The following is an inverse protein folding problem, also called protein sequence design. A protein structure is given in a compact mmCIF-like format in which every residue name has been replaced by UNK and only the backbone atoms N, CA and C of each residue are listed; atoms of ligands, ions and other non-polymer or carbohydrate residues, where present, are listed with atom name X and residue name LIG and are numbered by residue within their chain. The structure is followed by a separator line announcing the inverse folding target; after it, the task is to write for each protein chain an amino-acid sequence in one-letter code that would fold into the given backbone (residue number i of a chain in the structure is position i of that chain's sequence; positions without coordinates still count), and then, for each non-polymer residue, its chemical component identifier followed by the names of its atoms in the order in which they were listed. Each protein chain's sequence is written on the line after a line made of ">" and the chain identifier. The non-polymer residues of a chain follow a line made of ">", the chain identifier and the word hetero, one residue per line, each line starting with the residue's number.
data_IF_612567327688
#
_entry.id   IF_612567327688
#
_cell.length_a   1.000
_cell.length_b   1.000
_cell.length_c   1.000
_cell.angle_alpha   90.00
_cell.angle_beta   90.00
_cell.angle_gamma   90.00
#
_symmetry.space_group_name_H-M   'P 1'
#
loop_
_entity.id
_entity.type
_entity.pdbx_description
1 polymer ?
#
# COMPACT_ATOMS: atom_id res chain seq x y z
N UNK A 1 -17.25 -26.35 -13.52
CA UNK A 1 -16.18 -27.09 -12.50
C UNK A 1 -14.80 -26.29 -12.44
N UNK A 2 -14.38 -26.17 -11.59
CA UNK A 2 -12.85 -25.45 -11.16
C UNK A 2 -12.18 -26.47 -10.44
N UNK A 3 -10.87 -26.33 -10.37
CA UNK A 3 -9.52 -27.60 -9.49
C UNK A 3 -9.31 -26.79 -8.23
N UNK A 4 -9.31 -25.32 -8.60
CA UNK A 4 -8.69 -24.13 -8.03
C UNK A 4 -8.87 -22.61 -8.29
N UNK A 5 -8.74 -21.66 -7.10
CA UNK A 5 -9.42 -20.49 -7.19
C UNK A 5 -8.11 -19.33 -6.80
N UNK A 6 -7.89 -18.42 -7.38
CA UNK A 6 -6.91 -17.61 -7.16
C UNK A 6 -7.87 -16.31 -6.63
N UNK A 7 -7.61 -15.66 -5.55
CA UNK A 7 -8.49 -14.83 -5.05
C UNK A 7 -7.78 -13.55 -4.50
N UNK A 8 -7.84 -12.09 -5.41
CA UNK A 8 -7.73 -10.97 -4.34
C UNK A 8 -9.03 -10.29 -3.29
N UNK A 9 -8.90 -10.38 -1.96
CA UNK A 9 -10.06 -10.59 -1.67
C UNK A 9 -10.66 -9.11 -1.24
N UNK A 10 -11.09 -8.49 -2.11
CA UNK A 10 -11.55 -6.82 -1.49
C UNK A 10 -12.64 -7.14 -0.99
N UNK A 11 -13.50 -7.90 -1.22
CA UNK A 11 -14.82 -7.66 -0.26
C UNK A 11 -14.88 -8.74 1.08
N UNK A 12 -15.20 -8.43 2.07
CA UNK A 12 -14.86 -9.48 3.05
C UNK A 12 -16.09 -10.28 3.11
N UNK A 13 -17.50 -10.12 2.97
CA UNK A 13 -18.23 -10.69 3.23
C UNK A 13 -18.48 -11.88 2.31
N UNK A 14 -18.30 -11.20 0.77
CA UNK A 14 -18.14 -11.79 -0.62
C UNK A 14 -17.00 -13.30 -0.33
N UNK A 15 -16.21 -12.68 0.15
CA UNK A 15 -14.59 -13.64 0.24
C UNK A 15 -14.80 -14.67 1.46
N UNK A 16 -15.30 -14.20 2.37
CA UNK A 16 -15.92 -15.44 4.09
C UNK A 16 -16.92 -16.45 2.80
N UNK A 17 -17.94 -15.94 2.35
CA UNK A 17 -18.70 -16.51 1.78
C UNK A 17 -18.39 -17.51 0.84
N UNK A 18 -17.20 -16.82 0.09
CA UNK A 18 -16.72 -17.84 -1.30
C UNK A 18 -15.95 -18.89 -0.55
N UNK A 19 -15.02 -18.19 0.26
CA UNK A 19 -14.00 -19.43 0.94
C UNK A 19 -14.64 -20.46 1.53
N UNK A 20 -15.87 -20.21 2.34
CA UNK A 20 -17.09 -21.17 3.06
C UNK A 20 -17.10 -22.28 2.04
N UNK A 21 -17.79 -21.96 0.81
CA UNK A 21 -18.08 -22.80 -0.71
C UNK A 21 -17.08 -23.68 -0.78
N UNK A 22 -16.06 -22.86 -1.35
CA UNK A 22 -14.87 -23.83 -1.89
C UNK A 22 -14.14 -24.99 -0.92
N UNK A 23 -14.36 -24.34 0.60
CA UNK A 23 -14.03 -25.45 1.40
C UNK A 23 -14.86 -26.36 1.70
N UNK A 24 -16.12 -26.37 1.75
CA UNK A 24 -17.33 -27.35 1.47
C UNK A 24 -16.82 -28.22 0.31
N UNK A 25 -16.43 -27.54 -0.87
CA UNK A 25 -16.40 -28.75 -1.86
C UNK A 25 -15.07 -29.05 -2.06
N UNK A 26 -14.18 -29.09 -1.24
CA UNK A 26 -12.57 -29.08 -1.45
C UNK A 26 -11.51 -28.73 -2.44
N UNK A 27 -12.74 -27.25 -2.69
CA UNK A 27 -11.78 -26.98 -3.81
C UNK A 27 -10.69 -25.78 -3.05
N UNK A 28 -9.28 -26.29 -3.91
CA UNK A 28 -8.27 -25.55 -3.28
C UNK A 28 -8.43 -23.96 -3.82
N UNK A 29 -7.92 -22.87 -2.50
CA UNK A 29 -7.72 -21.62 -3.30
C UNK A 29 -7.12 -21.05 -2.33
N UNK A 30 -6.20 -19.66 -2.77
CA UNK A 30 -5.11 -18.99 -2.19
C UNK A 30 -5.45 -17.99 -2.75
N UNK A 31 -4.82 -16.34 -1.55
CA UNK A 31 -4.69 -15.16 -1.74
C UNK A 31 -3.97 -14.76 -2.07
N UNK A 32 -3.81 -13.49 -3.04
CA UNK A 32 -3.10 -12.61 -3.24
C UNK A 32 -3.30 -11.12 -3.20
N UNK A 33 -2.44 -10.16 -2.64
CA UNK A 33 -2.58 -8.79 -2.10
C UNK A 33 -2.91 -8.27 -1.04
N UNK A 34 -4.48 -9.33 -0.64
CA UNK A 34 -4.45 -8.94 1.04
C UNK A 34 -4.67 -10.72 1.13
N UNK A 35 -4.52 -10.76 3.03
CA UNK A 35 -4.72 -11.57 3.47
C UNK A 35 -6.19 -11.78 4.17
N UNK A 36 -6.51 -13.07 4.64
CA UNK A 36 -7.97 -13.08 5.82
C UNK A 36 -7.90 -14.45 6.11
N UNK A 37 -6.59 -14.26 7.12
CA UNK A 37 -6.47 -15.27 8.34
C UNK A 37 -7.87 -16.29 8.64
N UNK A 38 -8.98 -15.72 9.09
CA UNK A 38 -9.88 -16.09 9.02
C UNK A 38 -10.41 -17.28 8.14
N UNK A 39 -10.33 -16.59 6.69
CA UNK A 39 -11.12 -17.28 5.71
C UNK A 39 -9.91 -18.95 5.02
N UNK A 40 -8.74 -19.13 6.09
CA UNK A 40 -7.97 -20.22 5.52
C UNK A 40 -7.92 -20.97 4.32
N UNK A 41 -7.42 -19.85 3.89
CA UNK A 41 -6.52 -20.39 2.54
C UNK A 41 -5.61 -21.17 2.86
N UNK A 42 -4.72 -22.05 1.39
CA UNK A 42 -3.41 -22.85 1.19
C UNK A 42 -2.58 -21.77 1.50
N UNK A 43 -2.60 -20.75 0.89
CA UNK A 43 -1.71 -20.39 1.36
C UNK A 43 -1.96 -18.69 0.49
N UNK A 44 -1.28 -17.54 1.14
CA UNK A 44 -1.15 -16.02 1.06
C UNK A 44 0.05 -15.87 0.21
N UNK A 45 -0.07 -15.06 -0.71
CA UNK A 45 1.02 -14.51 -1.33
C UNK A 45 0.78 -12.82 -1.50
N UNK A 46 1.67 -12.30 -0.57
CA UNK A 46 1.62 -10.59 -1.11
C UNK A 46 2.85 -10.02 -0.20
N UNK A 47 2.95 -8.63 0.17
CA UNK A 47 3.88 -7.94 0.98
C UNK A 47 3.53 -8.54 2.52
N UNK A 48 4.62 -8.42 3.32
CA UNK A 48 4.67 -8.02 4.44
C UNK A 48 4.21 -6.50 5.13
N UNK A 49 3.09 -6.44 5.05
CA UNK A 49 2.14 -4.84 5.13
C UNK A 49 2.96 -4.06 6.27
N UNK A 50 2.83 -4.59 7.56
CA UNK A 50 4.01 -4.28 8.28
C UNK A 50 5.68 -4.29 7.90
N UNK A 51 6.59 -4.65 8.01
CA UNK A 51 7.41 -4.25 7.18
C UNK A 51 7.70 -3.21 5.91
N UNK A 52 6.94 -3.25 5.34
CA UNK A 52 6.19 -2.60 4.23
C UNK A 52 6.63 -1.15 5.02
N UNK A 53 5.04 -0.88 5.16
CA UNK A 53 5.17 0.42 5.90
C UNK A 53 6.77 1.05 7.11
N UNK A 54 6.64 0.10 7.82
CA UNK A 54 8.19 0.77 8.60
C UNK A 54 9.12 1.16 7.75
N UNK A 55 9.66 0.31 6.48
CA UNK A 55 10.29 0.51 5.63
C UNK A 55 9.92 2.27 4.71
N UNK A 56 8.90 2.48 4.83
CA UNK A 56 8.15 3.41 4.04
C UNK A 56 8.57 4.88 5.16
N UNK A 57 8.65 4.49 6.43
CA UNK A 57 8.97 5.66 7.40
C UNK A 57 10.06 5.99 7.23
N UNK A 58 11.09 4.73 7.42
CA UNK A 58 12.74 4.80 7.18
C UNK A 58 13.20 5.97 5.96
N UNK A 59 12.52 5.62 4.97
CA UNK A 59 13.05 6.41 3.80
C UNK A 59 12.57 7.47 3.74
N UNK A 60 11.27 7.91 4.04
CA UNK A 60 10.79 8.83 3.98
C UNK A 60 11.34 10.01 4.98
N UNK A 61 11.77 9.69 6.11
CA UNK A 61 12.50 10.52 6.92
C UNK A 61 13.89 10.69 6.75
N UNK A 62 14.36 10.26 6.01
CA UNK A 62 15.46 10.51 5.23
C UNK A 62 15.54 11.80 4.74
N UNK A 63 14.44 12.34 4.46
CA UNK A 63 14.01 13.90 3.52
C UNK A 63 14.14 14.91 4.77
N UNK A 64 14.10 14.29 6.44
CA UNK A 64 13.90 14.72 7.75
C UNK A 64 14.74 15.49 7.77
N UNK A 65 14.56 17.01 8.53
CA UNK A 65 15.37 18.06 9.14
C UNK A 65 15.09 18.73 10.31
N UNK A 66 15.34 18.16 11.14
CA UNK A 66 14.82 18.43 12.93
C UNK A 66 14.88 20.03 13.02
N UNK A 67 16.31 21.08 12.62
CA UNK A 67 16.42 21.97 12.50
C UNK A 67 15.57 23.00 12.25
N UNK A 68 14.64 22.64 10.80
CA UNK A 68 13.95 23.06 10.34
C UNK A 68 12.51 23.28 10.70
N UNK A 69 12.01 22.31 12.07
CA UNK A 69 10.49 22.48 12.07
C UNK A 69 9.40 21.78 10.95
N UNK A 70 9.82 20.82 10.61
CA UNK A 70 9.42 19.99 9.27
C UNK A 70 8.19 19.31 10.16
N UNK A 71 7.30 18.82 9.51
CA UNK A 71 6.18 18.17 10.28
C UNK A 71 5.61 16.85 9.16
N UNK A 72 5.58 15.91 9.51
CA UNK A 72 4.76 14.73 9.34
C UNK A 72 3.11 14.67 9.00
N UNK A 73 3.05 14.56 7.60
CA UNK A 73 1.64 14.35 7.35
C UNK A 73 1.39 12.93 6.78
N UNK A 74 -0.06 11.90 7.58
CA UNK A 74 -0.42 10.82 7.36
C UNK A 74 -2.00 11.23 6.69
N UNK A 75 -1.70 10.75 5.30
CA UNK A 75 -2.81 10.75 4.51
C UNK A 75 -3.56 9.69 4.42
N UNK A 76 -4.82 9.51 5.35
CA UNK A 76 -5.45 8.47 5.69
C UNK A 76 -6.96 8.46 4.56
N UNK A 77 -7.54 7.10 4.39
CA UNK A 77 -8.67 7.21 3.90
C UNK A 77 -9.99 6.56 4.88
N UNK A 78 -11.06 6.85 4.86
CA UNK A 78 -12.34 6.59 5.63
C UNK A 78 -12.75 5.27 4.91
N UNK A 79 -12.67 3.92 5.28
CA UNK A 79 -13.42 2.98 5.16
C UNK A 79 -13.37 1.46 5.71
N UNK A 80 -13.87 1.55 7.05
CA UNK A 80 -13.52 0.53 7.94
C UNK A 80 -13.72 -0.74 7.72
N UNK A 81 -14.46 -1.20 7.15
CA UNK A 81 -15.02 -2.54 6.34
C UNK A 81 -14.17 -3.55 5.58
N UNK A 82 -13.34 -2.35 5.26
CA UNK A 82 -12.78 -3.25 3.22
C UNK A 82 -11.66 -3.90 4.07
N UNK A 83 -10.94 -4.98 3.63
CA UNK A 83 -9.59 -5.85 3.93
C UNK A 83 -8.38 -5.29 3.25
N UNK A 84 -8.63 -4.18 2.42
CA UNK A 84 -7.98 -3.02 1.85
C UNK A 84 -7.36 -1.84 3.71
N UNK A 85 -8.52 -1.56 4.59
CA UNK A 85 -8.07 -0.75 5.58
C UNK A 85 -7.48 -1.74 6.37
N UNK A 86 -7.65 -3.14 6.62
CA UNK A 86 -6.49 -4.13 7.58
C UNK A 86 -5.25 -3.60 6.36
N UNK A 87 -5.13 -3.93 5.65
CA UNK A 87 -3.73 -3.94 4.96
C UNK A 87 -3.14 -2.24 5.17
N UNK A 88 -3.53 -1.55 5.28
CA UNK A 88 -3.30 0.17 5.37
C UNK A 88 -3.27 0.21 6.69
N UNK A 89 -3.93 0.04 7.66
CA UNK A 89 -3.83 -0.40 9.05
C UNK A 89 -2.47 -0.87 9.87
N UNK A 90 -2.25 -1.95 8.99
CA UNK A 90 -0.47 -2.83 9.38
C UNK A 90 0.26 -2.33 9.04
N UNK A 91 0.55 -1.10 7.21
CA UNK A 91 1.51 -0.47 7.16
C UNK A 91 1.29 1.01 8.10
N UNK A 92 0.19 1.56 8.04
CA UNK A 92 0.58 2.25 9.22
C UNK A 92 1.02 2.12 10.68
N UNK A 93 0.94 1.19 11.05
CA UNK A 93 1.49 0.38 12.33
C UNK A 93 2.92 0.29 11.89
N UNK A 94 3.22 -0.22 11.32
CA UNK A 94 4.80 -0.60 10.87
C UNK A 94 5.48 0.75 10.62
N UNK A 95 4.84 1.79 9.99
CA UNK A 95 5.46 3.23 9.89
C UNK A 95 5.17 3.91 11.10
N UNK A 96 4.69 4.11 11.73
CA UNK A 96 4.76 4.35 13.28
C UNK A 96 5.81 3.87 14.14
N UNK A 97 5.58 2.52 14.06
CA UNK A 97 6.62 1.75 14.89
C UNK A 97 8.30 2.42 14.74
N UNK A 98 8.29 2.63 13.68
CA UNK A 98 9.72 3.22 13.31
C UNK A 98 9.87 4.69 13.72
N UNK A 99 8.98 5.47 13.27
CA UNK A 99 8.27 6.70 14.43
C UNK A 99 8.90 6.42 15.78
N UNK A 100 8.31 5.98 16.18
CA UNK A 100 8.19 6.05 18.03
C UNK A 100 9.66 4.87 18.47
N UNK A 101 10.34 4.41 17.27
CA UNK A 101 11.74 4.32 18.21
C UNK A 101 12.89 5.19 17.73
N UNK A 102 13.01 6.23 16.84
CA UNK A 102 13.65 7.41 16.13
C UNK A 102 13.14 8.72 16.17
N UNK A 103 12.08 9.14 16.62
CA UNK A 103 11.73 10.40 16.68
C UNK A 103 10.80 10.61 17.65
N UNK A 104 11.26 11.26 18.64
CA UNK A 104 10.69 11.64 19.89
C UNK A 104 9.88 13.17 19.98
N UNK A 105 10.05 13.56 19.20
CA UNK A 105 9.49 15.14 19.38
C UNK A 105 8.97 15.75 17.94
N UNK A 106 8.81 14.68 16.99
CA UNK A 106 7.79 15.11 15.33
C UNK A 106 6.49 15.39 16.28
N UNK A 107 6.33 15.91 14.83
CA UNK A 107 4.76 16.97 15.27
C UNK A 107 4.15 16.01 14.27
N UNK A 108 2.84 15.51 13.79
CA UNK A 108 2.91 14.42 12.99
C UNK A 108 0.73 14.89 13.15
N UNK A 109 1.01 14.88 11.85
CA UNK A 109 -0.94 15.35 11.62
C UNK A 109 -1.75 14.19 10.72
N UNK A 110 -2.78 14.09 11.17
CA UNK A 110 -3.17 12.86 10.05
C UNK A 110 -4.60 13.99 9.63
N UNK A 111 -4.71 13.37 8.01
CA UNK A 111 -5.47 13.98 6.88
C UNK A 111 -6.51 13.40 6.87
N UNK A 112 -7.96 13.04 6.55
CA UNK A 112 -8.45 12.13 6.11
C UNK A 112 -9.03 12.55 4.75
N UNK A 113 -8.85 11.98 4.03
CA UNK A 113 -9.41 11.82 2.29
C UNK A 113 -10.70 10.77 1.97
N UNK A 114 -11.27 11.53 1.39
CA UNK A 114 -12.51 11.02 0.77
C UNK A 114 -12.04 10.26 -0.28
N UNK A 115 -12.72 9.15 -0.71
CA UNK A 115 -12.60 7.87 -1.87
C UNK A 115 -13.23 8.90 -3.00
N UNK A 116 -14.30 8.88 -2.80
CA UNK A 116 -15.12 9.35 -3.72
C UNK A 116 -15.34 10.76 -4.33
N UNK A 117 -14.99 12.16 -3.45
CA UNK A 117 -15.25 13.04 -3.07
C UNK A 117 -14.25 14.02 -3.18
N UNK A 118 -13.47 14.79 -4.93
CA UNK A 118 -12.51 15.02 -5.32
C UNK A 118 -12.56 16.23 -4.72
N UNK A 119 -13.98 17.60 -4.62
CA UNK A 119 -14.17 18.37 -4.29
C UNK A 119 -14.19 18.81 -2.96
N UNK A 120 -14.47 17.77 -2.07
CA UNK A 120 -14.61 17.42 -0.40
C UNK A 120 -13.10 17.77 0.06
N UNK A 121 -11.85 16.87 -0.79
CA UNK A 121 -10.72 16.88 -0.09
C UNK A 121 -10.11 17.46 -0.69
N UNK A 122 -10.23 18.53 -1.98
CA UNK A 122 -9.44 19.90 -2.68
C UNK A 122 -9.85 21.15 -1.40
N UNK A 123 -11.01 20.82 -0.52
CA UNK A 123 -11.07 22.11 -0.01
C UNK A 123 -10.41 21.24 2.17
N UNK A 124 -10.49 20.53 1.67
CA UNK A 124 -9.91 19.99 2.93
C UNK A 124 -8.68 20.21 3.01
N UNK A 125 -7.60 19.63 1.72
CA UNK A 125 -6.44 20.21 1.85
C UNK A 125 -5.91 21.56 1.69
N UNK A 126 -6.42 22.42 1.20
CA UNK A 126 -6.39 23.77 1.34
C UNK A 126 -6.41 24.46 2.84
N UNK A 127 -7.01 23.86 3.41
CA UNK A 127 -7.61 24.67 5.23
C UNK A 127 -6.28 23.42 5.99
N UNK A 128 -5.50 22.29 5.19
CA UNK A 128 -4.99 21.78 5.74
C UNK A 128 -3.21 22.82 5.70
N UNK A 129 -3.13 23.03 4.61
CA UNK A 129 -1.79 23.28 3.95
C UNK A 129 -1.69 24.86 4.69
N UNK A 130 -3.13 25.62 5.04
CA UNK A 130 -2.92 27.01 5.14
C UNK A 130 -2.63 27.24 6.63
N UNK A 131 -3.20 26.06 7.77
CA UNK A 131 -2.89 25.83 8.90
C UNK A 131 -1.91 25.69 9.31
N UNK A 132 -0.88 24.63 8.65
CA UNK A 132 0.09 23.82 8.52
C UNK A 132 1.14 24.10 7.53
N UNK A 133 1.82 25.19 6.99
CA UNK A 133 2.77 25.26 6.33
C UNK A 133 4.21 25.27 6.74
N UNK A 134 4.55 24.26 7.51
CA UNK A 134 5.67 23.57 7.58
C UNK A 134 5.52 22.11 7.68
N UNK A 135 4.46 21.62 7.13
CA UNK A 135 3.76 20.17 6.80
C UNK A 135 4.52 19.78 5.33
N UNK A 136 6.20 19.32 5.16
CA UNK A 136 6.86 18.50 4.41
C UNK A 136 7.52 17.33 4.31
N UNK A 137 6.77 16.60 4.97
CA UNK A 137 6.50 15.22 4.37
C UNK A 137 5.38 14.32 4.48
N UNK A 138 5.15 13.72 3.51
CA UNK A 138 3.29 13.01 3.58
C UNK A 138 3.69 11.08 3.32
N UNK A 139 2.72 10.84 3.49
CA UNK A 139 2.63 9.08 3.38
C UNK A 139 1.22 8.75 2.96
N UNK A 140 0.92 8.17 2.12
CA UNK A 140 -0.28 7.13 1.31
C UNK A 140 -0.09 6.12 1.42
N UNK A 141 -0.70 5.39 2.37
CA UNK A 141 -0.60 4.25 2.50
C UNK A 141 -1.56 2.88 1.44
N UNK A 142 -2.31 3.71 0.12
CA UNK A 142 -2.91 3.13 -0.65
C UNK A 142 -1.91 3.38 -1.66
N UNK A 143 -2.99 2.91 -3.19
CA UNK A 143 -2.82 2.95 -4.41
C UNK A 143 -2.71 4.98 -4.92
N UNK A 144 -3.47 5.35 -3.88
CA UNK A 144 -4.26 6.78 -4.40
C UNK A 144 -3.33 8.20 -3.96
N UNK A 145 -1.80 8.03 -4.26
CA UNK A 145 -0.87 9.06 -3.84
C UNK A 145 -0.89 10.16 -4.81
N UNK A 146 -1.18 9.94 -6.40
CA UNK A 146 -1.75 10.59 -7.37
C UNK A 146 -2.64 11.83 -7.01
N UNK A 147 -3.92 11.31 -6.05
CA UNK A 147 -4.46 12.60 -5.35
C UNK A 147 -4.02 13.90 -5.09
N UNK A 148 -2.93 13.08 -3.99
CA UNK A 148 -2.20 14.36 -3.42
C UNK A 148 -0.96 15.07 -4.48
N UNK A 149 -0.34 13.87 -4.64
CA UNK A 149 0.79 14.96 -6.13
C UNK A 149 -0.32 15.65 -7.19
N UNK A 150 -1.13 15.40 -7.43
CA UNK A 150 -2.17 16.28 -8.41
C UNK A 150 -3.06 17.69 -7.64
N UNK A 151 -3.07 17.54 -6.66
CA UNK A 151 -3.88 18.55 -5.92
C UNK A 151 -2.19 19.74 -5.30
N UNK A 152 -1.03 19.08 -5.23
CA UNK A 152 0.23 19.75 -4.89
C UNK A 152 0.48 20.60 -6.06
N UNK A 153 0.51 20.00 -7.31
CA UNK A 153 0.86 20.26 -8.62
C UNK A 153 0.17 21.76 -8.87
N UNK A 154 -1.21 21.68 -8.57
CA UNK A 154 -2.10 22.39 -8.91
C UNK A 154 -1.84 23.68 -8.19
N UNK A 155 -1.82 23.49 -6.72
CA UNK A 155 -1.44 24.36 -6.08
C UNK A 155 -0.24 25.46 -5.83
N UNK A 156 0.92 24.52 -7.10
CA UNK A 156 1.91 25.08 -6.87
C UNK A 156 3.12 24.71 -5.74
N UNK A 157 2.43 23.95 -5.00
CA UNK A 157 3.34 23.81 -3.97
C UNK A 157 4.10 22.34 -4.27
N UNK A 158 5.35 22.16 -3.61
CA UNK A 158 6.20 20.90 -2.94
C UNK A 158 6.13 20.43 -2.14
N UNK A 159 6.20 18.69 -1.27
CA UNK A 159 6.88 18.48 0.02
C UNK A 159 8.09 18.01 -0.05
N UNK A 160 9.15 18.02 0.99
CA UNK A 160 10.22 17.37 0.54
C UNK A 160 10.47 15.99 0.48
N UNK A 161 9.15 14.96 0.82
CA UNK A 161 9.22 13.91 0.80
C UNK A 161 7.85 13.17 0.90
N UNK A 162 7.82 12.59 0.01
CA UNK A 162 5.99 12.36 -0.73
C UNK A 162 6.03 10.27 -0.68
N UNK A 163 5.42 9.87 -0.24
CA UNK A 163 5.86 8.87 -0.48
C UNK A 163 4.28 7.70 -0.68
N UNK A 164 4.60 6.71 -1.51
CA UNK A 164 2.83 6.02 -1.55
C UNK A 164 3.40 4.23 -2.14
N UNK A 165 2.21 3.78 -2.63
CA UNK A 165 1.84 2.51 -3.20
C UNK A 165 1.66 2.40 -4.56
N UNK A 166 1.63 1.51 -5.02
CA UNK A 166 1.38 0.97 -6.39
C UNK A 166 1.86 1.63 -7.74
N UNK A 167 2.18 1.08 -8.52
CA UNK A 167 2.78 1.84 -9.79
C UNK A 167 1.58 2.29 -10.85
N UNK A 168 0.36 2.70 -9.95
CA UNK A 168 -1.15 3.29 -11.30
C UNK A 168 -0.33 4.12 -12.03
N UNK A 169 -0.34 4.12 -13.58
CA UNK A 169 0.15 5.17 -14.64
C UNK A 169 0.39 6.50 -14.18
N UNK A 170 -1.00 6.69 -13.55
CA UNK A 170 -0.54 8.53 -12.61
C UNK A 170 0.61 8.63 -11.40
N UNK A 171 0.66 7.33 -10.88
CA UNK A 171 1.76 7.51 -9.75
C UNK A 171 3.40 7.48 -10.17
N UNK A 172 2.98 6.75 -11.45
CA UNK A 172 4.60 6.80 -11.79
C UNK A 172 5.23 8.66 -12.60
N UNK A 173 3.53 8.91 -13.42
CA UNK A 173 4.17 10.15 -14.21
C UNK A 173 4.37 11.00 -13.54
N UNK A 174 3.91 11.57 -11.79
CA UNK A 174 4.21 11.72 -10.79
C UNK A 174 5.58 11.56 -10.18
N UNK A 175 5.77 10.23 -9.90
CA UNK A 175 7.22 9.43 -9.39
C UNK A 175 8.21 10.47 -10.50
N UNK A 176 7.92 10.24 -11.87
CA UNK A 176 9.22 10.82 -13.20
C UNK A 176 8.92 12.30 -12.87
N UNK A 177 7.96 13.37 -12.68
CA UNK A 177 8.38 14.25 -12.73
C UNK A 177 8.80 14.80 -10.93
N UNK A 178 8.79 14.43 -10.22
CA UNK A 178 9.18 14.69 -9.01
C UNK A 178 7.97 15.20 -8.14
N UNK A 179 7.07 15.18 -7.79
CA UNK A 179 5.84 15.43 -7.28
C UNK A 179 5.47 14.25 -6.52
N UNK A 180 5.96 13.05 -6.27
CA UNK A 180 5.95 12.13 -5.64
C UNK A 180 7.22 11.68 -5.88
N UNK A 181 7.67 11.36 -4.48
CA UNK A 181 9.63 10.81 -4.53
C UNK A 181 9.46 9.55 -3.83
N UNK A 182 8.81 8.85 -3.40
CA UNK A 182 9.17 7.45 -3.30
C UNK A 182 7.76 6.83 -3.92
N UNK A 183 7.88 5.27 -4.26
CA UNK A 183 6.57 4.17 -4.71
C UNK A 183 7.48 3.27 -4.14
N UNK A 184 6.30 2.47 -3.39
CA UNK A 184 6.60 1.00 -2.95
C UNK A 184 5.85 0.29 -3.98
N UNK A 185 6.49 -0.45 -4.69
CA UNK A 185 5.90 -1.91 -6.13
C UNK A 185 5.66 -3.10 -5.50
N UNK A 186 4.73 -3.46 -5.45
CA UNK A 186 3.88 -4.66 -4.51
C UNK A 186 4.27 -5.82 -5.68
N UNK A 187 4.53 -5.69 -7.17
CA UNK A 187 4.99 -6.68 -8.30
C UNK A 187 3.15 -7.68 -8.39
N UNK A 188 2.29 -7.21 -8.87
CA UNK A 188 1.33 -7.63 -8.77
C UNK A 188 1.58 -9.14 -10.06
N UNK A 189 1.79 -8.99 -11.33
CA UNK A 189 1.96 -10.19 -12.06
C UNK A 189 2.71 -11.11 -11.01
N UNK A 190 3.98 -10.87 -10.51
CA UNK A 190 4.83 -11.97 -9.82
C UNK A 190 3.77 -12.72 -8.86
N UNK A 191 3.16 -11.98 -8.28
CA UNK A 191 1.82 -12.35 -6.87
C UNK A 191 1.15 -13.29 -7.92
N UNK A 192 0.46 -12.93 -8.60
CA UNK A 192 -0.83 -13.61 -9.77
C UNK A 192 0.48 -14.93 -9.68
N UNK A 193 1.55 -14.95 -10.65
CA UNK A 193 2.56 -16.11 -11.54
C UNK A 193 2.28 -17.36 -9.62
N UNK A 194 2.93 -16.50 -8.84
CA UNK A 194 3.42 -17.56 -7.95
C UNK A 194 2.12 -18.13 -7.21
N UNK A 195 0.90 -17.29 -7.12
CA UNK A 195 -0.55 -17.63 -6.56
C UNK A 195 -1.04 -18.95 -7.51
N UNK A 196 -1.14 -19.17 -8.52
CA UNK A 196 -1.52 -19.99 -9.30
C UNK A 196 -0.16 -21.39 -9.52
N UNK A 197 1.00 -20.89 -9.71
CA UNK A 197 1.82 -21.74 -9.51
C UNK A 197 1.71 -22.62 -7.95
N UNK A 198 1.40 -21.95 -7.06
CA UNK A 198 1.19 -22.56 -5.95
C UNK A 198 -0.19 -23.60 -5.74
N UNK A 199 -1.00 -23.14 -6.32
CA UNK A 199 -1.97 -24.00 -6.36
C UNK A 199 -2.43 -25.29 -7.61
N UNK A 200 -1.27 -24.71 -8.87
CA UNK A 200 -0.81 -25.75 -9.37
C UNK A 200 0.71 -27.23 -8.56
N UNK A 201 1.00 -26.60 -7.74
CA UNK A 201 2.06 -27.35 -7.27
C UNK A 201 1.05 -28.19 -6.13
N UNK A 202 -0.21 -27.58 -5.64
CA UNK A 202 -0.39 -28.61 -4.91
C UNK A 202 -1.86 -29.60 -4.92
N UNK A 203 -2.46 -28.61 -6.27
CA UNK A 203 -3.87 -29.78 -7.19
C UNK A 203 -3.12 -30.61 -8.03
N UNK A 204 -2.12 -30.30 -8.57
CA UNK A 204 -1.57 -31.29 -9.58
C UNK A 204 -0.53 -32.09 -9.05
N UNK A 205 0.36 -31.74 -8.96
CA UNK A 205 1.86 -32.21 -8.49
C UNK A 205 2.02 -32.82 -6.68
N UNK A 206 0.42 -32.40 -6.24
CA UNK A 206 0.31 -32.88 -5.15
C UNK A 206 1.56 -32.94 -3.73
N UNK A 207 2.28 -31.37 -3.88
CA UNK A 207 2.95 -30.93 -3.10
C UNK A 207 2.95 -30.36 -2.15
N UNK A 208 3.37 -29.98 -0.68
CA UNK A 208 3.12 -29.10 0.21
C UNK A 208 3.51 -27.74 -0.40
N UNK A 209 2.38 -26.73 0.66
CA UNK A 209 3.01 -25.35 -0.06
C UNK A 209 2.63 -24.60 0.79
N UNK A 210 3.99 -23.44 1.43
CA UNK A 210 4.10 -22.91 2.30
C UNK A 210 2.58 -21.96 2.61
N UNK A 211 2.28 -21.81 3.82
CA UNK A 211 0.94 -20.88 4.48
C UNK A 211 1.23 -19.75 3.38
N UNK A 212 2.11 -19.29 3.85
CA UNK A 212 2.73 -17.46 3.49
C UNK A 212 3.86 -17.30 2.63
N UNK A 213 3.86 -16.55 1.49
CA UNK A 213 4.79 -16.63 0.55
C UNK A 213 4.80 -14.77 0.53
N UNK A 214 5.52 -14.23 1.37
CA UNK A 214 5.85 -12.80 1.25
C UNK A 214 7.10 -12.31 -0.31
N UNK A 215 6.85 -11.41 -0.94
CA UNK A 215 7.02 -11.03 -1.41
C UNK A 215 7.97 -9.65 -1.47
N UNK A 216 9.17 -9.51 -2.39
CA UNK A 216 9.81 -8.56 -2.54
C UNK A 216 9.30 -7.52 -1.93
N UNK A 217 9.95 -5.99 -1.49
CA UNK A 217 9.03 -4.51 -1.22
C UNK A 217 10.46 -3.81 -1.93
N UNK A 218 9.52 -3.24 -2.93
CA UNK A 218 10.92 -2.53 -3.89
C UNK A 218 10.27 -1.01 -3.86
N UNK A 219 11.37 -0.15 -3.71
CA UNK A 219 11.28 0.96 -3.47
C UNK A 219 11.60 1.34 -4.87
N UNK A 220 11.33 2.32 -5.08
CA UNK A 220 10.92 3.01 -6.75
C UNK A 220 11.11 4.67 -6.51
N UNK A 221 12.18 5.34 -7.28
CA UNK A 221 12.44 6.57 -7.16
C UNK A 221 12.85 7.04 -8.92
N UNK A 222 12.68 8.14 -9.01
CA UNK A 222 12.41 8.55 -10.44
C UNK A 222 13.76 7.93 -11.49
N UNK A 223 14.80 7.60 -10.96
CA UNK A 223 15.45 7.24 -11.10
C UNK A 223 15.88 5.71 -11.85
N UNK A 224 15.09 5.02 -11.09
CA UNK A 224 15.42 3.13 -11.23
C UNK A 224 13.41 3.13 -11.67
N UNK A 225 12.80 3.50 -11.73
CA UNK A 225 11.41 3.36 -12.17
C UNK A 225 11.65 2.61 -13.48
N UNK A 226 11.58 3.14 -14.49
CA UNK A 226 11.92 2.65 -16.20
C UNK A 226 12.64 1.18 -15.85
N UNK A 227 13.67 1.13 -15.04
CA UNK A 227 13.92 -0.14 -15.27
C UNK A 227 13.10 -1.48 -14.72
N UNK A 228 12.34 -1.00 -13.70
CA UNK A 228 11.22 -2.36 -12.97
C UNK A 228 10.13 -2.47 -13.93
N UNK A 229 9.71 -2.19 -15.30
CA UNK A 229 9.03 -2.46 -16.02
C UNK A 229 9.34 -3.66 -17.41
N UNK A 230 10.65 -3.49 -17.04
CA UNK A 230 11.92 -4.72 -18.32
C UNK A 230 12.04 -5.62 -17.36
N UNK A 231 11.55 -5.95 -16.38
CA UNK A 231 11.89 -7.25 -15.72
C UNK A 231 10.89 -7.98 -14.69
N UNK A 232 9.35 -7.46 -15.38
CA UNK A 232 8.27 -7.66 -14.88
C UNK A 232 7.36 -8.72 -15.59
#
# INVERSE_FOLDING_TARGET
>A
NVDAVLISPNFREETLALAAYLQENKIAYAFVDFNMEEARALTYIGQDSYKSGYIAAKILMRNYSAGEGQELVLFLSNNKDNPAEIQMQRRLDGFMSYIAEEYNNLVIHEVILNKSDQESNQQTLDEFFRAHPKAALGVVFNSRVYQLGEYLRHAGRSMKGLIGYDLLKANVELLKSGDVHYLIGQRPGLQGYCGVKALCDHVVFKKSVEPVKYMPIDILIKENIDFYFEFV
#
